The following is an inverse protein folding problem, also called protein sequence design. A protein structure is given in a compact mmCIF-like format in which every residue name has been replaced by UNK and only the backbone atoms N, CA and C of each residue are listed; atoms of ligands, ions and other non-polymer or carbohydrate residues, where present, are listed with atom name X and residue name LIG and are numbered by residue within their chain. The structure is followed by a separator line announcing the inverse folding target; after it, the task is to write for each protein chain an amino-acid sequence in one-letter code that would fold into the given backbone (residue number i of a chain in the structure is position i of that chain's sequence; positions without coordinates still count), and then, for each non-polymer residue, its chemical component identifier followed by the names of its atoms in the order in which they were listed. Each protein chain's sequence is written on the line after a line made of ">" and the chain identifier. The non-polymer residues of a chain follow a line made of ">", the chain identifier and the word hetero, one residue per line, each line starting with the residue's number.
data_IF_056688132242
#
_entry.id   IF_056688132242
#
_cell.length_a   1.000
_cell.length_b   1.000
_cell.length_c   1.000
_cell.angle_alpha   90.00
_cell.angle_beta   90.00
_cell.angle_gamma   90.00
#
_symmetry.space_group_name_H-M   'P 1'
#
loop_
_entity.id
_entity.type
_entity.pdbx_description
1 polymer ?
#
# COMPACT_ATOMS: atom_id res chain seq x y z
N UNK A 1 11.28 35.40 9.06
CA UNK A 1 11.30 34.36 8.21
C UNK A 1 12.61 33.59 8.66
N UNK A 2 12.61 32.31 9.02
CA UNK A 2 13.49 31.13 9.28
C UNK A 2 14.13 30.60 7.98
N UNK A 3 15.15 31.05 7.91
CA UNK A 3 16.04 31.01 6.85
C UNK A 3 16.64 29.06 6.79
N UNK A 4 15.97 28.12 6.00
CA UNK A 4 16.41 27.03 6.29
C UNK A 4 17.72 27.05 5.48
N UNK A 5 18.82 26.07 5.94
CA UNK A 5 20.24 25.38 5.55
C UNK A 5 19.71 24.33 4.56
N UNK A 6 20.69 24.61 3.29
CA UNK A 6 20.40 23.18 2.56
C UNK A 6 20.02 22.24 2.94
N UNK A 7 20.61 21.24 3.69
CA UNK A 7 20.41 20.64 4.93
C UNK A 7 18.68 19.89 5.06
N UNK A 8 18.79 21.49 6.26
CA UNK A 8 17.08 21.31 6.63
C UNK A 8 16.00 21.30 5.11
N UNK A 9 16.38 22.02 4.06
CA UNK A 9 15.40 21.96 3.06
C UNK A 9 15.24 20.35 2.49
N UNK A 10 16.59 19.33 2.62
CA UNK A 10 16.78 18.28 2.03
C UNK A 10 15.86 17.22 2.81
N UNK A 11 15.85 17.31 3.89
CA UNK A 11 15.19 16.55 5.10
C UNK A 11 13.39 16.99 5.06
N UNK A 12 13.04 18.16 4.92
CA UNK A 12 11.67 18.10 5.41
C UNK A 12 11.41 17.99 3.71
N UNK A 13 12.35 18.08 2.52
CA UNK A 13 11.63 17.26 1.46
C UNK A 13 11.11 15.53 1.58
N UNK A 14 11.81 14.88 2.43
CA UNK A 14 12.62 13.08 2.41
C UNK A 14 11.14 13.27 3.70
N UNK A 15 11.08 14.34 4.48
CA UNK A 15 10.01 13.66 5.20
C UNK A 15 8.12 13.84 4.56
N UNK A 16 8.05 15.18 3.77
CA UNK A 16 6.95 15.62 3.40
C UNK A 16 6.77 14.18 1.87
N UNK A 17 8.22 13.29 1.01
CA UNK A 17 7.51 12.15 0.19
C UNK A 17 7.37 11.38 1.25
N UNK A 18 7.71 10.97 2.32
CA UNK A 18 7.54 9.84 3.10
C UNK A 18 6.21 9.71 3.91
N UNK A 19 5.68 10.80 4.54
CA UNK A 19 4.47 11.36 4.35
C UNK A 19 3.16 11.13 3.19
N UNK A 20 3.73 11.24 2.20
CA UNK A 20 2.68 11.09 1.00
C UNK A 20 2.84 9.83 0.96
N UNK A 21 3.90 8.52 0.71
CA UNK A 21 3.80 7.26 0.70
C UNK A 21 3.38 6.89 1.34
N UNK A 22 2.75 7.30 2.85
CA UNK A 22 2.36 6.43 3.70
C UNK A 22 0.47 6.68 3.73
N UNK A 23 0.28 8.03 3.68
CA UNK A 23 -1.09 8.15 2.82
C UNK A 23 -1.27 7.46 1.86
N UNK A 24 -0.60 7.32 0.84
CA UNK A 24 -0.83 6.37 0.12
C UNK A 24 -1.22 5.12 0.44
N UNK A 25 -0.27 4.15 1.23
CA UNK A 25 -0.51 2.48 1.46
C UNK A 25 -1.70 2.67 2.10
N UNK A 26 -2.01 3.80 3.42
CA UNK A 26 -3.13 3.98 4.34
C UNK A 26 -3.92 3.59 3.14
N UNK A 27 -4.30 4.63 2.48
CA UNK A 27 -5.60 4.61 1.31
C UNK A 27 -5.93 3.29 0.65
N UNK A 28 -5.07 3.03 -0.14
CA UNK A 28 -4.83 1.92 -0.61
C UNK A 28 -5.26 0.58 0.15
N UNK A 29 -4.36 0.45 0.97
CA UNK A 29 -5.06 -0.99 2.03
C UNK A 29 -6.41 -0.91 2.17
N UNK A 30 -6.76 0.59 3.01
CA UNK A 30 -8.44 0.41 3.26
C UNK A 30 -9.21 0.46 2.10
N UNK A 31 -8.89 0.88 1.01
CA UNK A 31 -9.95 0.35 -0.66
C UNK A 31 -9.72 -0.91 -1.06
N UNK A 32 -8.59 -1.88 -0.67
CA UNK A 32 -8.39 -3.56 -1.07
C UNK A 32 -8.75 -4.08 0.17
N UNK A 33 -9.17 -3.81 1.48
CA UNK A 33 -9.53 -4.82 2.34
C UNK A 33 -11.19 -4.24 1.99
N UNK A 34 -11.79 -2.97 1.61
CA UNK A 34 -13.45 -3.04 1.52
C UNK A 34 -13.64 -4.74 0.37
N UNK A 35 -12.66 -4.29 -0.95
CA UNK A 35 -13.10 -4.62 -1.98
C UNK A 35 -13.21 -6.60 -1.70
N UNK A 36 -11.89 -6.81 -1.24
CA UNK A 36 -11.96 -8.15 -0.36
C UNK A 36 -12.99 -8.68 0.30
N UNK A 37 -12.86 -7.58 1.44
CA UNK A 37 -14.44 -8.28 2.27
C UNK A 37 -15.89 -8.30 1.30
N UNK A 38 -16.26 -7.66 0.39
CA UNK A 38 -17.26 -7.61 -0.67
C UNK A 38 -17.41 -8.68 -1.59
N UNK A 39 -15.92 -9.45 -2.27
CA UNK A 39 -15.35 -10.29 -2.66
C UNK A 39 -15.84 -11.39 -1.95
N UNK A 40 -15.40 -11.98 -0.58
CA UNK A 40 -15.74 -12.83 0.13
C UNK A 40 -17.32 -12.84 0.49
N UNK A 41 -17.64 -12.01 0.64
CA UNK A 41 -19.13 -11.81 1.15
C UNK A 41 -20.26 -13.07 -0.15
N UNK A 42 -19.12 -12.73 -1.68
CA UNK A 42 -20.04 -13.11 -2.91
C UNK A 42 -19.48 -14.72 -2.25
N UNK A 43 -18.61 -15.09 -1.53
CA UNK A 43 -18.16 -16.84 -1.99
C UNK A 43 -16.67 -16.82 -2.26
N UNK A 44 -15.64 -15.89 -2.99
CA UNK A 44 -14.68 -15.92 -3.61
C UNK A 44 -14.05 -15.81 -2.73
N UNK A 45 -12.55 -16.84 -3.23
CA UNK A 45 -11.26 -16.92 -1.96
C UNK A 45 -9.95 -16.31 -1.99
N UNK A 46 -9.92 -15.27 -3.07
CA UNK A 46 -9.11 -14.27 -3.87
C UNK A 46 -9.76 -13.44 -4.53
N UNK A 47 -8.31 -12.54 -4.36
CA UNK A 47 -8.98 -10.93 -4.88
C UNK A 47 -7.42 -10.46 -5.30
N UNK A 48 -7.54 -10.01 -6.50
CA UNK A 48 -6.01 -9.43 -7.67
C UNK A 48 -6.55 -8.09 -7.36
N UNK A 49 -5.73 -7.25 -7.01
CA UNK A 49 -5.49 -5.68 -7.14
C UNK A 49 -4.27 -5.29 -8.38
N UNK A 50 -4.68 -4.29 -8.99
CA UNK A 50 -3.52 -3.54 -9.89
C UNK A 50 -3.65 -1.69 -9.63
N UNK A 51 -2.58 -1.42 -9.50
CA UNK A 51 -2.29 0.00 -9.41
C UNK A 51 -2.88 0.82 -11.05
N UNK A 52 -3.65 1.17 -10.54
CA UNK A 52 -3.76 2.72 -11.60
C UNK A 52 -2.72 3.34 -11.95
N UNK A 53 -2.05 3.39 -11.21
CA UNK A 53 -0.58 4.44 -11.72
C UNK A 53 0.75 3.71 -11.74
N UNK A 54 1.76 3.97 -12.21
CA UNK A 54 2.64 3.09 -11.87
C UNK A 54 3.29 3.59 -10.24
N UNK A 55 3.51 2.33 -9.53
CA UNK A 55 4.08 1.74 -8.21
C UNK A 55 5.76 1.51 -8.04
N UNK A 56 6.39 1.59 -7.26
CA UNK A 56 7.09 1.69 -6.97
C UNK A 56 7.65 0.47 -5.94
N UNK A 57 8.63 -0.57 -6.52
CA UNK A 57 8.73 -2.14 -5.37
C UNK A 57 8.87 -2.19 -4.33
N UNK A 58 9.53 -0.53 -3.50
CA UNK A 58 9.16 -0.32 -2.43
C UNK A 58 7.79 -0.02 -1.60
N UNK A 59 7.33 0.22 -2.66
CA UNK A 59 5.51 1.00 -2.30
C UNK A 59 5.01 -0.39 -2.04
N UNK A 60 4.99 -1.18 -2.93
CA UNK A 60 4.50 -2.55 -3.21
C UNK A 60 4.98 -3.55 -1.90
N UNK A 61 6.01 -3.49 -1.49
CA UNK A 61 6.28 -4.34 -0.49
C UNK A 61 5.89 -3.68 0.72
N UNK A 62 5.44 -1.95 0.98
CA UNK A 62 4.88 -1.73 2.25
C UNK A 62 3.59 -2.19 2.47
N UNK A 63 3.00 -2.00 1.33
CA UNK A 63 1.31 -2.12 1.10
C UNK A 63 1.17 -3.63 1.45
N UNK A 64 1.80 -4.76 0.69
CA UNK A 64 1.82 -5.88 1.21
C UNK A 64 2.30 -5.92 2.51
N UNK A 65 3.00 -5.37 3.49
CA UNK A 65 3.10 -5.84 4.26
C UNK A 65 2.03 -4.88 5.56
N UNK A 66 1.50 -4.07 5.26
CA UNK A 66 0.34 -3.39 5.59
C UNK A 66 -0.64 -4.13 5.77
N UNK A 67 -1.34 -5.01 4.28
CA UNK A 67 -2.04 -5.78 3.91
C UNK A 67 -2.51 -7.54 5.02
N UNK A 68 -0.89 -7.49 4.86
CA UNK A 68 -0.63 -8.74 5.77
C UNK A 68 -1.04 -8.66 7.46
N UNK A 69 -1.15 -7.46 7.94
CA UNK A 69 -1.04 -7.09 8.69
C UNK A 69 -2.66 -7.19 9.06
N UNK A 70 -3.68 -7.20 7.96
CA UNK A 70 -4.90 -6.94 7.79
C UNK A 70 -5.80 -8.79 7.70
N UNK A 71 -4.64 -9.06 7.19
CA UNK A 71 -5.20 -10.28 6.42
C UNK A 71 -4.30 -11.27 7.36
N UNK A 72 -4.31 -11.58 8.44
CA UNK A 72 -3.12 -12.05 9.04
C UNK A 72 -3.42 -13.59 8.72
N UNK A 73 -4.04 -14.34 8.30
CA UNK A 73 -3.92 -16.16 7.51
C UNK A 73 -3.87 -16.15 6.29
N UNK A 74 -4.77 -15.10 5.74
CA UNK A 74 -4.32 -14.72 3.91
C UNK A 74 -2.78 -15.05 3.18
N UNK A 75 -2.46 -15.38 2.18
CA UNK A 75 -1.39 -15.40 1.18
C UNK A 75 -1.38 -14.14 0.66
N UNK A 76 -0.51 -13.52 1.41
CA UNK A 76 -0.60 -12.24 0.02
C UNK A 76 0.94 -12.29 -0.93
N UNK A 77 0.23 -12.22 -2.49
CA UNK A 77 1.84 -11.93 -2.83
C UNK A 77 1.78 -11.13 -3.79
N UNK A 78 3.25 -10.38 -4.19
CA UNK A 78 3.65 -9.55 -5.64
C UNK A 78 3.57 -9.86 -6.58
N UNK A 79 2.88 -9.14 -7.75
CA UNK A 79 2.93 -9.12 -8.98
C UNK A 79 3.29 -7.71 -9.56
N UNK A 80 3.61 -7.27 -10.63
CA UNK A 80 3.78 -6.54 -11.29
C UNK A 80 3.34 -5.38 -11.09
N UNK A 81 3.44 -4.19 -10.29
CA UNK A 81 1.92 -3.26 -10.45
C UNK A 81 1.01 -3.47 -9.17
N UNK A 82 1.21 -4.80 -8.62
CA UNK A 82 -0.11 -5.37 -7.97
C UNK A 82 0.21 -6.24 -7.41
N UNK A 83 -0.81 -6.64 -6.32
CA UNK A 83 -0.96 -7.63 -5.05
C UNK A 83 -2.58 -9.04 -5.63
N UNK A 84 -1.98 -9.94 -5.45
CA UNK A 84 -2.77 -11.17 -5.31
C UNK A 84 -3.40 -11.16 -3.40
N UNK A 85 -4.21 -11.31 -3.33
CA UNK A 85 -4.46 -12.41 -1.85
C UNK A 85 -5.40 -13.28 -1.62
N UNK A 86 -5.31 -14.06 -1.13
CA UNK A 86 -5.81 -15.44 -1.27
C UNK A 86 -5.87 -15.77 0.01
N UNK A 87 -7.13 -16.34 0.60
CA UNK A 87 -7.72 -16.83 1.91
C UNK A 87 -8.85 -17.98 1.99
N UNK A 88 -8.55 -19.08 1.14
CA UNK A 88 -8.72 -20.36 0.54
C UNK A 88 -8.37 -21.18 2.12
#
# INVERSE_FOLDING_TARGET
>A
MAAYTKLQLHALFDIERRNREYSYILAKSIKIKNEVLEEAKKGYYKYSWTSDDLITQILLVELCKKLQSIFVDSRITRRDMGIDIDWS
#
